data_IF_595399985414
#
_entry.id   IF_595399985414
#
_cell.length_a   1.000
_cell.length_b   1.000
_cell.length_c   1.000
_cell.angle_alpha   90.00
_cell.angle_beta   90.00
_cell.angle_gamma   90.00
#
_symmetry.space_group_name_H-M   'P 1'
#
loop_
_entity.id
_entity.type
_entity.pdbx_description
1 polymer ?
#
# COMPACT_ATOMS: atom_id res chain seq x y z
N UNK A 1 17.82 8.38 13.31
CA UNK A 1 18.19 7.48 12.32
C UNK A 1 18.06 7.48 11.25
N UNK A 2 18.41 8.93 10.40
CA UNK A 2 17.84 9.25 9.28
C UNK A 2 18.07 7.91 8.23
N UNK A 3 17.11 7.75 7.39
CA UNK A 3 17.32 6.92 5.86
C UNK A 3 17.54 7.54 4.95
N UNK A 4 19.16 7.58 5.13
CA UNK A 4 19.93 8.29 3.72
C UNK A 4 19.25 7.33 2.22
N UNK A 5 18.18 7.93 1.62
CA UNK A 5 17.98 6.74 0.14
C UNK A 5 19.13 7.46 -0.86
N UNK A 6 19.88 6.47 -0.89
CA UNK A 6 21.10 6.74 -1.65
C UNK A 6 20.33 7.35 -3.40
N UNK A 7 20.15 8.15 -3.72
CA UNK A 7 19.96 8.65 -5.06
C UNK A 7 20.05 7.56 -5.98
N UNK A 8 19.25 6.88 -6.97
CA UNK A 8 19.84 6.21 -8.14
C UNK A 8 18.85 4.74 -8.10
N UNK A 9 18.40 4.21 -7.39
CA UNK A 9 17.28 3.38 -7.43
C UNK A 9 15.86 3.79 -7.69
N UNK A 10 15.55 3.51 -8.93
CA UNK A 10 14.58 4.12 -9.38
C UNK A 10 13.16 2.72 -9.41
N UNK A 11 12.80 2.52 -7.81
CA UNK A 11 11.62 1.64 -7.70
C UNK A 11 10.32 1.83 -8.44
N UNK A 12 10.56 1.35 -9.07
CA UNK A 12 8.79 1.43 -9.74
C UNK A 12 8.11 0.04 -9.68
N UNK A 13 6.91 0.03 -9.01
CA UNK A 13 6.32 -1.27 -8.85
C UNK A 13 6.04 -2.12 -10.15
N UNK A 14 6.25 -1.61 -11.35
CA UNK A 14 6.58 -2.09 -12.86
C UNK A 14 8.39 -2.58 -13.10
N UNK A 15 9.31 -1.88 -12.31
CA UNK A 15 10.49 -2.67 -12.41
C UNK A 15 10.66 -3.95 -11.53
N UNK A 16 9.64 -3.61 -10.47
CA UNK A 16 9.13 -5.21 -9.71
C UNK A 16 8.73 -6.29 -10.59
N UNK A 17 7.60 -5.70 -11.52
CA UNK A 17 6.55 -6.48 -12.32
C UNK A 17 7.34 -6.97 -13.70
N UNK A 18 7.60 -5.88 -14.26
CA UNK A 18 8.36 -6.17 -15.55
C UNK A 18 9.65 -7.34 -16.03
N UNK A 19 9.78 -7.68 -14.83
CA UNK A 19 11.15 -8.59 -14.87
C UNK A 19 10.22 -10.10 -15.32
N UNK A 20 8.87 -9.72 -16.03
CA UNK A 20 8.67 -11.12 -16.12
C UNK A 20 9.18 -11.35 -17.95
N UNK A 21 9.10 -12.96 -18.17
CA UNK A 21 9.31 -13.31 -19.11
C UNK A 21 10.78 -12.85 -20.66
N UNK A 22 11.61 -13.24 -20.08
CA UNK A 22 12.41 -14.23 -21.07
C UNK A 22 12.03 -15.52 -20.77
N UNK A 23 11.33 -16.22 -21.50
CA UNK A 23 11.46 -17.99 -21.48
C UNK A 23 12.81 -18.02 -22.31
N UNK A 24 14.14 -18.10 -21.98
CA UNK A 24 15.17 -18.71 -22.72
C UNK A 24 15.65 -19.73 -21.49
N UNK A 25 15.04 -21.01 -21.97
CA UNK A 25 15.69 -22.17 -21.09
C UNK A 25 16.78 -23.30 -22.32
N UNK A 26 17.53 -22.53 -22.57
CA UNK A 26 18.72 -22.76 -23.42
C UNK A 26 20.09 -22.99 -22.64
N UNK A 27 20.37 -24.04 -21.90
CA UNK A 27 21.68 -23.91 -21.59
C UNK A 27 21.96 -23.85 -19.94
N UNK A 28 21.47 -23.71 -19.15
CA UNK A 28 20.63 -23.75 -17.88
C UNK A 28 21.49 -24.67 -17.52
N UNK A 29 22.40 -24.97 -16.15
CA UNK A 29 22.13 -26.12 -15.47
C UNK A 29 21.37 -26.30 -14.28
N UNK A 30 20.89 -27.58 -13.71
CA UNK A 30 19.81 -27.65 -12.77
C UNK A 30 20.44 -26.68 -11.92
N UNK A 31 21.54 -26.90 -11.07
CA UNK A 31 21.50 -25.55 -10.08
C UNK A 31 20.73 -24.27 -10.29
N UNK A 32 21.56 -23.61 -11.70
CA UNK A 32 20.85 -22.37 -11.94
C UNK A 32 19.29 -22.50 -12.49
N UNK A 33 18.60 -23.69 -12.44
CA UNK A 33 17.59 -23.23 -12.67
C UNK A 33 16.41 -23.81 -11.48
N UNK A 34 17.28 -24.61 -10.22
CA UNK A 34 16.65 -24.09 -9.04
C UNK A 34 16.98 -22.58 -7.92
N UNK A 35 18.03 -22.46 -8.38
CA UNK A 35 18.28 -20.55 -8.05
C UNK A 35 17.07 -19.75 -9.03
N UNK A 36 16.97 -20.34 -10.11
CA UNK A 36 16.21 -18.64 -10.68
C UNK A 36 14.51 -19.69 -10.09
N UNK A 37 14.43 -20.89 -10.01
CA UNK A 37 12.77 -21.08 -9.34
C UNK A 37 12.97 -20.90 -8.39
N UNK A 38 13.85 -20.87 -7.37
CA UNK A 38 13.74 -20.06 -5.67
C UNK A 38 13.60 -18.42 -6.24
N UNK A 39 14.13 -17.98 -6.70
CA UNK A 39 14.21 -16.53 -7.03
C UNK A 39 12.62 -15.63 -7.52
N UNK A 40 12.21 -16.85 -8.21
CA UNK A 40 10.55 -16.66 -8.53
C UNK A 40 9.87 -16.74 -7.57
N UNK A 41 9.72 -17.56 -7.16
CA UNK A 41 8.78 -18.18 -5.73
C UNK A 41 9.26 -17.38 -4.80
N UNK A 42 9.97 -16.72 -4.32
CA UNK A 42 10.67 -15.27 -3.23
C UNK A 42 9.80 -14.27 -3.94
N UNK A 43 9.94 -13.69 -5.24
CA UNK A 43 9.49 -12.74 -6.38
C UNK A 43 7.95 -12.56 -5.70
N UNK A 44 7.12 -13.93 -6.22
CA UNK A 44 5.68 -14.02 -6.46
C UNK A 44 5.11 -13.91 -4.82
N UNK A 45 6.16 -14.45 -3.38
CA UNK A 45 5.57 -13.98 -2.27
C UNK A 45 5.78 -12.62 -2.10
N UNK A 46 6.62 -12.07 -2.49
CA UNK A 46 7.22 -10.37 -2.27
C UNK A 46 5.79 -9.91 -3.06
N UNK A 47 5.34 -9.67 -4.20
CA UNK A 47 4.02 -9.44 -4.61
C UNK A 47 2.79 -9.66 -3.58
N UNK A 48 2.41 -10.75 -3.73
CA UNK A 48 1.35 -11.06 -2.45
C UNK A 48 1.37 -10.07 -1.60
N UNK A 49 2.37 -9.76 -0.81
CA UNK A 49 2.64 -8.96 0.24
C UNK A 49 2.40 -8.04 0.16
N UNK A 50 2.98 -7.38 -0.65
CA UNK A 50 2.51 -5.95 -1.06
C UNK A 50 1.10 -5.71 -1.83
N UNK A 51 0.24 -6.79 -2.53
CA UNK A 51 -1.03 -6.53 -2.59
C UNK A 51 -1.61 -6.47 -1.49
N UNK A 52 -1.90 -7.39 -0.76
CA UNK A 52 -2.31 -7.47 1.04
C UNK A 52 -2.25 -6.33 1.49
N UNK A 53 -0.97 -5.95 1.45
CA UNK A 53 -0.36 -4.71 2.84
C UNK A 53 -1.31 -2.83 1.91
N UNK A 54 -1.69 -3.47 0.70
CA UNK A 54 -1.95 -2.38 0.04
C UNK A 54 -3.77 -1.97 0.10
N UNK A 55 -4.13 -3.43 -0.06
CA UNK A 55 -5.86 -3.89 0.10
C UNK A 55 -5.90 -3.46 1.92
N UNK A 56 -5.15 -4.38 2.59
CA UNK A 56 -5.37 -3.80 4.35
C UNK A 56 -5.07 -2.35 4.47
N UNK A 57 -4.51 -1.51 3.50
CA UNK A 57 -4.66 -0.05 4.15
C UNK A 57 -5.64 0.66 3.36
N UNK A 58 -6.17 0.21 2.03
CA UNK A 58 -7.41 0.68 1.47
C UNK A 58 -8.85 0.25 2.27
N UNK A 59 -8.66 -0.81 3.16
CA UNK A 59 -9.73 -1.11 3.85
C UNK A 59 -9.87 -0.43 5.42
N UNK A 60 -8.56 0.25 6.37
CA UNK A 60 -8.23 1.30 6.94
C UNK A 60 -8.67 2.65 6.49
N UNK A 61 -8.54 2.80 5.14
CA UNK A 61 -8.91 4.27 4.41
C UNK A 61 -9.95 4.32 4.63
N UNK A 62 -11.12 3.17 4.19
CA UNK A 62 -12.52 3.17 3.96
C UNK A 62 -12.96 3.41 5.18
N UNK A 63 -12.85 2.71 6.54
CA UNK A 63 -13.22 2.69 7.27
C UNK A 63 -13.47 4.21 8.26
N UNK A 64 -11.69 4.96 8.13
CA UNK A 64 -11.40 5.82 8.66
C UNK A 64 -12.40 7.47 7.69
N UNK A 65 -12.68 7.00 6.00
CA UNK A 65 -13.19 8.07 5.86
C UNK A 65 -14.96 8.38 6.03
N UNK A 66 -15.50 6.70 6.12
CA UNK A 66 -17.01 6.56 6.86
C UNK A 66 -16.76 6.98 8.26
N UNK A 67 -16.08 7.11 8.70
CA UNK A 67 -15.89 7.27 10.71
C UNK A 67 -15.65 8.30 11.50
N UNK A 68 -15.14 9.00 10.27
CA UNK A 68 -14.54 10.28 10.61
C UNK A 68 -14.85 11.62 9.64
N UNK A 69 -15.49 11.13 8.30
CA UNK A 69 -15.53 12.07 7.85
C UNK A 69 -17.55 12.31 6.90
N UNK A 70 -17.74 11.12 7.29
CA UNK A 70 -19.13 11.27 7.10
C UNK A 70 -19.19 10.98 5.29
N UNK A 71 -18.30 9.88 4.79
CA UNK A 71 -18.46 9.17 3.65
C UNK A 71 -19.44 8.37 3.26
N UNK A 72 -20.32 8.41 2.74
CA UNK A 72 -21.06 7.33 2.62
C UNK A 72 -20.46 6.35 1.01
N UNK A 73 -21.21 5.40 0.56
CA UNK A 73 -21.14 4.49 -0.22
C UNK A 73 -20.46 5.24 -1.83
N UNK A 74 -21.55 6.45 -2.19
CA UNK A 74 -20.55 7.04 -3.43
C UNK A 74 -19.25 8.04 -3.05
N UNK A 75 -19.27 8.45 -1.98
CA UNK A 75 -17.56 9.19 -1.72
C UNK A 75 -16.93 8.09 -1.43
N UNK A 76 -16.89 6.83 -1.02
CA UNK A 76 -16.00 6.05 -0.63
C UNK A 76 -15.70 5.33 -2.08
N UNK A 77 -16.50 5.08 -3.31
CA UNK A 77 -16.45 4.52 -4.61
C UNK A 77 -15.24 5.48 -5.11
N UNK A 78 -15.81 6.91 -5.53
CA UNK A 78 -15.29 7.85 -5.83
C UNK A 78 -13.86 8.00 -5.69
N UNK A 79 -13.76 7.71 -4.04
CA UNK A 79 -12.27 7.78 -3.45
C UNK A 79 -11.55 6.74 -4.12
N UNK A 80 -12.04 4.77 -4.27
CA UNK A 80 -11.44 4.26 -4.79
C UNK A 80 -10.95 4.46 -6.05
N UNK A 81 -11.83 4.65 -7.16
CA UNK A 81 -11.71 5.07 -8.34
C UNK A 81 -10.41 5.89 -8.52
N UNK A 82 -10.08 7.22 -7.64
CA UNK A 82 -9.51 8.28 -8.02
C UNK A 82 -8.20 7.51 -7.42
N UNK A 83 -8.06 6.71 -6.28
CA UNK A 83 -7.07 6.17 -5.70
C UNK A 83 -5.88 4.90 -6.62
N UNK A 84 -7.07 4.30 -7.81
CA UNK A 84 -6.68 3.26 -8.88
C UNK A 84 -6.34 4.07 -10.04
N UNK A 85 -6.95 5.12 -10.12
CA UNK A 85 -6.19 6.06 -10.98
C UNK A 85 -5.09 5.96 -11.26
N UNK A 86 -4.66 7.01 -10.19
CA UNK A 86 -3.37 7.66 -9.69
C UNK A 86 -2.38 6.73 -9.63
N UNK A 87 -2.98 5.44 -8.61
CA UNK A 87 -1.83 4.18 -8.85
C UNK A 87 -1.46 3.89 -10.11
N UNK A 88 -2.78 3.74 -10.95
CA UNK A 88 -2.63 3.11 -12.51
C UNK A 88 -1.17 3.93 -13.12
N UNK A 89 -1.56 5.61 -12.87
CA UNK A 89 -0.60 6.64 -13.40
C UNK A 89 1.01 5.91 -13.25
N UNK A 90 1.08 6.14 -11.78
CA UNK A 90 2.35 5.39 -11.03
C UNK A 90 2.54 4.09 -11.64
N UNK A 91 2.02 3.39 -12.25
CA UNK A 91 2.63 2.24 -12.64
C UNK A 91 2.73 2.05 -13.63
N UNK A 92 2.15 3.04 -15.04
CA UNK A 92 2.86 2.99 -15.90
C UNK A 92 3.86 4.16 -16.28
N UNK A 93 4.32 4.58 -15.09
CA UNK A 93 5.48 5.91 -14.70
C UNK A 93 5.08 7.08 -15.58
N UNK A 94 3.83 7.20 -15.44
CA UNK A 94 3.33 8.63 -15.92
C UNK A 94 3.71 9.86 -14.73
N UNK A 95 3.40 9.26 -13.76
CA UNK A 95 3.89 10.24 -12.04
C UNK A 95 5.08 8.98 -11.33
N UNK A 96 5.88 9.79 -11.26
CA UNK A 96 6.90 9.28 -10.56
C UNK A 96 7.06 9.32 -8.40
N UNK A 97 7.61 8.53 -7.98
CA UNK A 97 7.55 8.93 -6.59
C UNK A 97 8.28 10.30 -6.10
N UNK A 98 9.21 10.85 -7.16
CA UNK A 98 9.99 11.89 -6.61
C UNK A 98 8.85 13.47 -6.82
N UNK A 99 7.70 12.91 -7.88
CA UNK A 99 7.12 14.08 -8.02
C UNK A 99 5.96 14.20 -7.10
N UNK A 100 5.39 12.88 -6.34
CA UNK A 100 4.52 12.92 -5.20
C UNK A 100 4.82 12.93 -4.38
N UNK A 101 6.36 12.97 -3.83
CA UNK A 101 7.33 13.62 -3.00
C UNK A 101 7.05 14.50 -3.04
N UNK A 102 7.90 15.39 -4.17
CA UNK A 102 7.56 16.70 -3.88
C UNK A 102 6.34 17.26 -3.57
N UNK A 103 4.87 16.95 -4.16
CA UNK A 103 3.89 17.55 -4.09
C UNK A 103 3.25 17.64 -2.34
N UNK A 104 3.55 16.15 -1.91
CA UNK A 104 3.46 16.33 -0.76
C UNK A 104 3.88 17.35 0.42
N UNK A 105 5.39 17.20 0.26
CA UNK A 105 6.35 18.18 0.54
C UNK A 105 5.90 19.74 0.61
N UNK A 106 5.64 20.06 -0.49
CA UNK A 106 5.13 21.84 -0.99
C UNK A 106 3.72 21.53 0.04
N UNK A 107 3.02 20.54 -0.18
CA UNK A 107 1.73 20.93 0.92
C UNK A 107 1.91 20.63 2.08
N UNK A 108 3.28 20.56 2.89
CA UNK A 108 3.29 19.93 4.10
C UNK A 108 2.66 18.79 4.94
N UNK A 109 2.82 17.81 3.56
CA UNK A 109 2.46 16.33 4.67
C UNK A 109 3.15 15.42 4.41
N UNK A 110 3.50 15.39 5.94
CA UNK A 110 4.54 14.45 6.49
C UNK A 110 4.36 12.74 6.03
N UNK A 111 3.95 11.99 4.76
CA UNK A 111 4.14 10.85 4.54
C UNK A 111 4.86 10.27 5.11
N UNK A 112 6.08 10.61 5.33
CA UNK A 112 7.72 9.90 5.58
C UNK A 112 7.47 10.01 7.61
N UNK A 113 6.86 10.71 8.43
CA UNK A 113 6.32 10.52 9.72
C UNK A 113 5.44 10.03 9.91
N UNK A 114 4.18 9.16 8.99
CA UNK A 114 3.69 8.57 9.60
C UNK A 114 3.84 6.84 9.22
N UNK A 115 4.85 6.88 7.86
CA UNK A 115 5.35 5.81 7.64
C UNK A 115 6.38 5.03 8.41
N UNK A 116 7.04 5.69 9.42
CA UNK A 116 7.86 5.73 10.66
C UNK A 116 7.08 5.40 11.79
N UNK A 117 5.78 5.96 11.86
CA UNK A 117 5.27 5.27 12.97
C UNK A 117 4.59 4.37 13.09
N UNK A 118 4.41 3.72 11.96
CA UNK A 118 4.46 1.67 11.75
C UNK A 118 5.20 1.25 12.21
N UNK A 119 5.04 0.48 13.26
CA UNK A 119 5.73 -0.41 13.74
C UNK A 119 6.37 -1.60 12.56
N UNK A 120 7.25 -1.96 12.83
CA UNK A 120 8.05 -3.53 11.68
C UNK A 120 6.47 -4.26 12.13
N UNK A 121 6.15 -4.87 13.07
CA UNK A 121 5.10 -5.78 13.75
C UNK A 121 3.46 -5.49 12.94
N UNK A 122 3.36 -4.38 12.72
CA UNK A 122 2.58 -3.54 12.16
C UNK A 122 2.46 -4.12 10.56
N UNK A 123 3.55 -3.24 9.94
CA UNK A 123 3.86 -3.95 8.74
C UNK A 123 3.32 -5.26 8.24
N UNK A 124 4.45 -5.88 8.88
CA UNK A 124 4.27 -7.30 8.81
C UNK A 124 2.75 -7.80 9.10
N UNK A 125 2.46 -7.54 9.84
CA UNK A 125 0.98 -7.77 10.12
C UNK A 125 -0.38 -7.88 8.93
N UNK A 126 0.23 -6.24 8.39
CA UNK A 126 -0.74 -5.86 7.42
C UNK A 126 -0.25 -6.89 5.70
N UNK A 127 0.64 -7.32 5.93
CA UNK A 127 0.96 -7.94 4.45
C UNK A 127 0.91 -9.43 4.59
N UNK A 128 0.11 -9.66 6.11
CA UNK A 128 -0.24 -11.34 6.29
C UNK A 128 0.62 -12.26 6.61
N UNK A 129 2.03 -11.50 7.02
CA UNK A 129 3.36 -12.05 7.05
C UNK A 129 3.79 -13.39 8.27
N UNK A 130 2.55 -13.46 8.31
CA UNK A 130 2.72 -14.27 10.13
C UNK A 130 3.05 -16.17 10.20
N UNK A 131 3.57 -16.54 9.05
CA UNK A 131 3.55 -17.55 9.00
C UNK A 131 4.92 -17.67 8.10
N UNK A 132 5.42 -16.40 7.40
CA UNK A 132 6.98 -16.71 6.82
C UNK A 132 7.95 -16.64 8.13
N UNK A 133 8.74 -17.51 8.04
CA UNK A 133 10.16 -17.69 8.49
C UNK A 133 11.16 -17.02 7.92
N UNK A 134 11.79 -15.86 8.22
CA UNK A 134 12.79 -15.15 7.72
C UNK A 134 12.54 -14.45 6.81
N UNK A 135 11.77 -12.93 7.40
CA UNK A 135 12.08 -11.99 7.03
C UNK A 135 13.64 -11.38 6.81
N UNK A 136 13.32 -11.04 5.78
CA UNK A 136 14.83 -9.73 5.56
C UNK A 136 14.80 -8.44 5.50
N UNK A 137 15.82 -7.62 5.89
CA UNK A 137 15.78 -6.30 5.78
C UNK A 137 14.90 -5.68 4.37
N UNK A 138 15.27 -6.20 3.40
CA UNK A 138 14.88 -6.20 2.22
C UNK A 138 13.27 -5.60 1.84
N UNK A 139 12.91 -6.89 2.80
CA UNK A 139 11.27 -7.26 2.39
C UNK A 139 10.58 -5.64 3.58
N UNK A 140 11.12 -5.92 4.98
CA UNK A 140 10.62 -4.31 5.80
C UNK A 140 10.77 -2.86 4.66
N UNK A 141 12.29 -2.83 3.63
CA UNK A 141 12.16 -1.73 2.45
C UNK A 141 10.74 -1.70 1.85
N UNK A 142 10.61 -2.76 1.07
CA UNK A 142 9.53 -2.93 0.41
C UNK A 142 8.30 -2.27 0.48
N UNK A 143 7.64 -3.18 2.25
CA UNK A 143 6.56 -2.77 2.56
C UNK A 143 6.20 -1.13 2.84
N UNK A 144 7.49 -0.71 3.54
CA UNK A 144 7.67 0.72 3.71
C UNK A 144 7.61 1.48 2.31
N UNK A 145 7.98 0.92 1.33
CA UNK A 145 7.62 1.61 -0.69
C UNK A 145 6.31 1.70 -0.07
N UNK A 146 5.61 0.47 0.00
CA UNK A 146 4.34 0.24 -0.61
C UNK A 146 3.29 1.20 0.40
N UNK A 147 3.75 1.24 1.76
CA UNK A 147 2.94 1.95 2.66
C UNK A 147 3.00 3.84 2.40
N UNK A 148 4.18 3.74 1.62
CA UNK A 148 4.85 5.17 1.35
C UNK A 148 4.03 5.46 -0.16
N UNK A 149 4.01 4.81 -0.64
CA UNK A 149 2.79 5.03 -2.59
C UNK A 149 1.99 5.19 -1.78
N UNK A 150 1.11 4.58 -0.68
CA UNK A 150 -0.36 4.37 -0.87
C UNK A 150 -0.54 5.50 0.12
N UNK A 151 0.59 6.43 0.64
CA UNK A 151 0.23 7.64 1.70
C UNK A 151 0.05 8.89 0.69
N UNK A 152 1.32 8.72 -0.11
CA UNK A 152 1.50 9.78 -1.61
C UNK A 152 0.27 9.68 -2.08
N UNK A 153 -0.32 8.87 -2.74
CA UNK A 153 -1.55 8.50 -3.59
C UNK A 153 -2.75 9.32 -2.55
N UNK A 154 -3.31 8.51 -1.43
CA UNK A 154 -4.25 8.82 -0.88
C UNK A 154 -4.29 10.70 0.01
N UNK A 155 -3.07 11.10 0.17
CA UNK A 155 -2.65 12.77 0.24
C UNK A 155 -3.39 13.44 -0.82
N UNK A 156 -3.03 13.07 -2.24
CA UNK A 156 -3.33 13.56 -2.89
C UNK A 156 -4.47 13.50 -3.77
N UNK A 157 -5.54 12.71 -3.66
CA UNK A 157 -6.48 12.54 -4.10
C UNK A 157 -7.74 13.17 -3.00
N UNK A 158 -7.29 12.76 -1.58
CA UNK A 158 -7.74 13.64 -0.83
C UNK A 158 -7.91 15.25 -0.54
N UNK A 159 -6.80 15.51 -1.13
CA UNK A 159 -6.69 17.17 -1.34
C UNK A 159 -7.13 17.63 -2.23
N UNK A 160 -6.93 17.00 -3.41
CA UNK A 160 -7.31 17.65 -5.04
C UNK A 160 -8.57 17.42 -5.46
N UNK A 161 -9.52 16.06 -4.93
CA UNK A 161 -11.34 16.01 -4.92
C UNK A 161 -11.59 16.25 -4.02
N UNK A 162 -11.12 16.09 -2.76
CA UNK A 162 -11.94 16.09 -1.36
C UNK A 162 -11.70 17.12 -0.71
N UNK A 163 -10.81 18.27 -0.93
CA UNK A 163 -10.80 19.30 -0.82
C UNK A 163 -10.17 19.55 0.43
N UNK A 164 -9.81 18.16 1.23
CA UNK A 164 -8.75 18.16 2.45
C UNK A 164 -7.72 19.08 3.02
N UNK A 165 -7.94 19.95 4.12
CA UNK A 165 -6.41 20.46 4.51
C UNK A 165 -5.66 19.48 4.96
N UNK A 166 -4.11 19.66 5.07
CA UNK A 166 -2.62 19.07 5.29
C UNK A 166 -3.06 18.35 6.72
N UNK A 167 -3.62 19.51 7.71
CA UNK A 167 -4.02 18.58 9.12
C UNK A 167 -4.74 17.99 8.76
N UNK A 168 -6.21 17.60 7.78
CA UNK A 168 -6.90 17.00 8.30
C UNK A 168 -6.55 15.51 7.08
N UNK A 169 -5.28 15.27 6.53
CA UNK A 169 -4.80 14.68 6.27
C UNK A 169 -3.85 14.10 7.14
N UNK A 170 -3.09 14.52 7.54
CA UNK A 170 -2.37 14.24 9.26
C UNK A 170 -3.52 12.95 10.25
N UNK A 171 -4.32 13.91 10.54
CA UNK A 171 -5.42 13.61 10.84
C UNK A 171 -5.90 11.84 10.31
N UNK A 172 -6.27 11.47 9.35
CA UNK A 172 -6.28 11.00 8.41
C UNK A 172 -5.64 9.35 8.67
N UNK A 173 -4.52 9.77 8.16
CA UNK A 173 -3.09 9.30 8.71
C UNK A 173 -3.19 8.70 10.43
N UNK A 174 -3.23 8.97 11.35
CA UNK A 174 -3.75 9.12 12.62
C UNK A 174 -4.55 8.02 13.24
N UNK A 175 -5.54 8.39 12.07
CA UNK A 175 -6.89 7.45 12.28
C UNK A 175 -6.92 5.91 11.48
N UNK A 176 -6.02 5.99 10.68
CA UNK A 176 -5.77 4.42 9.48
C UNK A 176 -4.55 3.81 10.57
N UNK A 177 -4.00 4.49 11.33
CA UNK A 177 -2.85 3.92 12.32
C UNK A 177 -3.41 3.39 13.93
N UNK A 178 -4.31 4.13 14.31
CA UNK A 178 -5.70 3.60 15.36
C UNK A 178 -6.15 1.81 14.53
N UNK A 179 -6.41 2.02 13.16
CA UNK A 179 -7.41 1.09 12.82
C UNK A 179 -6.37 -0.23 12.47
N UNK A 180 -5.13 -0.07 12.12
CA UNK A 180 -3.94 -0.28 12.01
C UNK A 180 -3.73 -1.70 13.42
N UNK A 181 -3.50 -0.49 14.34
CA UNK A 181 -3.25 -1.04 16.02
C UNK A 181 -4.94 -2.29 16.33
N UNK A 182 -5.97 -1.87 16.14
CA UNK A 182 -7.36 -2.94 16.36
C UNK A 182 -6.96 -3.90 15.38
N UNK A 183 -6.52 -3.85 14.03
CA UNK A 183 -6.34 -5.08 13.18
C UNK A 183 -4.87 -6.58 13.61
N UNK A 184 -3.87 -5.30 14.19
CA UNK A 184 -2.97 -5.92 14.64
C UNK A 184 -3.17 -6.83 16.33
N UNK A 185 -3.94 -6.32 16.56
CA UNK A 185 -4.32 -7.13 17.79
C UNK A 185 -5.91 -7.98 17.88
N UNK A 186 -6.12 -8.08 16.80
CA UNK A 186 -7.02 -8.73 16.09
C UNK A 186 -8.36 -8.54 17.06
N UNK A 187 -9.02 -7.30 17.20
CA UNK A 187 -10.01 -6.37 17.76
C UNK A 187 -10.97 -6.61 16.05
N UNK A 188 -10.14 -5.99 15.09
CA UNK A 188 -10.45 -6.25 13.63
C UNK A 188 -9.77 -7.20 12.93
N UNK A 189 -11.18 -7.75 11.88
CA UNK A 189 -10.40 -8.20 10.40
C UNK A 189 -10.87 -8.00 9.20
N UNK A 190 -10.84 -8.76 8.46
CA UNK A 190 -10.92 -7.99 6.81
C UNK A 190 -12.85 -8.57 6.97
N UNK A 191 -12.96 -9.89 7.41
CA UNK A 191 -14.63 -10.13 7.38
C UNK A 191 -15.37 -9.43 8.18
N UNK A 192 -14.82 -8.80 9.45
CA UNK A 192 -15.69 -7.56 9.84
C UNK A 192 -15.80 -6.36 9.32
N UNK A 193 -14.52 -5.96 8.54
CA UNK A 193 -14.70 -4.48 7.75
C UNK A 193 -15.63 -4.71 6.86
N UNK A 194 -15.09 -5.78 6.32
CA UNK A 194 -16.54 -6.05 5.13
C UNK A 194 -18.17 -6.24 5.36
N UNK A 195 -18.46 -6.90 6.76
CA UNK A 195 -19.39 -6.83 7.23
C UNK A 195 -20.10 -5.43 7.41
N UNK A 196 -19.23 -4.20 8.55
CA UNK A 196 -19.34 -2.84 8.82
C UNK A 196 -19.71 -2.37 7.59
N UNK A 197 -18.91 -2.48 5.91
CA UNK A 197 -19.81 -1.74 5.24
C UNK A 197 -20.43 -2.04 4.05
N UNK A 198 -21.07 -3.52 4.20
CA UNK A 198 -21.88 -3.71 3.81
C UNK A 198 -23.20 -2.77 4.61
N UNK A 199 -23.11 -3.49 5.53
CA UNK A 199 -24.46 -2.78 6.52
C UNK A 199 -24.70 -1.61 6.60
N UNK A 200 -23.44 -0.48 6.62
CA UNK A 200 -23.61 0.96 6.73
C UNK A 200 -23.50 1.65 5.43
N UNK A 201 -22.51 1.10 4.57
CA UNK A 201 -22.68 1.66 3.23
C UNK A 201 -23.18 1.03 1.85
N UNK A 202 -23.57 -0.04 2.24
CA UNK A 202 -23.77 -1.21 0.64
C UNK A 202 -22.81 -1.33 0.47
N UNK A 203 -21.56 -1.49 0.48
CA UNK A 203 -20.00 -1.71 -0.37
C UNK A 203 -19.60 -2.94 -0.27
N UNK A 204 -19.49 -3.92 -0.95
CA UNK A 204 -19.20 -5.23 -0.82
C UNK A 204 -17.47 -4.97 -1.33
N UNK A 205 -16.66 -4.88 -0.29
CA UNK A 205 -15.36 -5.26 -0.71
C UNK A 205 -14.80 -6.13 -1.24
N UNK A 206 -15.35 -7.41 -0.99
CA UNK A 206 -14.73 -8.47 -1.83
C UNK A 206 -15.62 -8.50 -3.22
N UNK A 207 -16.34 -7.65 -3.40
CA UNK A 207 -16.95 -8.08 -4.87
C UNK A 207 -16.24 -7.23 -6.33
N UNK A 208 -15.55 -6.10 -5.65
CA UNK A 208 -14.73 -5.21 -6.26
C UNK A 208 -16.28 -4.41 -6.71
N UNK A 209 -16.47 -3.22 -7.43
CA UNK A 209 -17.07 -2.56 -8.19
C UNK A 209 -16.38 -2.51 -9.48
N UNK A 210 -17.00 -3.17 -10.63
CA UNK A 210 -17.00 -3.53 -11.71
C UNK A 210 -17.07 -1.98 -12.62
#
# INVERSE_FOLDING_TARGET
MVLSFERGTKFTMSSILKRKKKKQSYGLTKSEQKSINQHNRQYAGEEKMIKENFKHLQFMGYMTLRDRYDFERDGLIDFYKRIKYVFEKYESNELSTKEMLTYCEGNKIDVYGWVNSITQQQKLKLADCGKHKGFTLDLIKVLDASILIYGMISASVLKEIFNFSSETIEEFYGHISYYIDSYVRNYLNDDMINEIMKEECDLDLYKGED
#
